data_IF_793997842924
#
_entry.id   IF_793997842924
#
_cell.length_a   1.000
_cell.length_b   1.000
_cell.length_c   1.000
_cell.angle_alpha   90.00
_cell.angle_beta   90.00
_cell.angle_gamma   90.00
#
_symmetry.space_group_name_H-M   'P 1'
#
loop_
_entity.id
_entity.type
_entity.pdbx_description
1 polymer ?
#
# COMPACT_ATOMS: atom_id res chain seq x y z
N UNK A 1 17.02 8.66 4.18
CA UNK A 1 15.85 7.89 4.91
C UNK A 1 14.83 7.86 3.79
N UNK A 2 14.43 8.99 3.12
CA UNK A 2 13.34 9.28 1.97
C UNK A 2 13.84 8.25 0.94
N UNK A 3 14.93 8.44 0.55
CA UNK A 3 15.63 7.87 -0.56
C UNK A 3 14.98 6.42 -0.81
N UNK A 4 15.36 5.39 0.59
CA UNK A 4 15.04 4.30 0.56
C UNK A 4 13.57 4.04 0.49
N UNK A 5 12.79 4.82 0.90
CA UNK A 5 11.06 4.24 0.94
C UNK A 5 10.48 5.27 -0.62
N UNK A 6 11.54 6.03 -1.00
CA UNK A 6 11.49 6.39 -2.62
C UNK A 6 11.00 5.13 -3.33
N UNK A 7 12.63 4.40 -3.28
CA UNK A 7 12.85 2.87 -3.89
C UNK A 7 11.59 2.44 -3.78
N UNK A 8 11.77 2.07 -2.83
CA UNK A 8 10.83 0.85 -2.66
C UNK A 8 9.22 0.87 -2.75
N UNK A 9 9.15 2.21 -3.04
CA UNK A 9 7.78 3.34 -3.69
C UNK A 9 8.25 2.56 -5.25
N UNK A 10 9.12 3.04 -5.79
CA UNK A 10 9.25 2.37 -7.15
C UNK A 10 8.83 1.03 -7.62
N UNK A 11 9.53 -0.01 -6.63
CA UNK A 11 8.87 -1.19 -6.67
C UNK A 11 7.32 -1.52 -6.66
N UNK A 12 7.18 -0.76 -5.62
CA UNK A 12 5.05 -0.75 -5.51
C UNK A 12 4.26 -0.56 -6.64
N UNK A 13 4.74 0.42 -7.07
CA UNK A 13 4.45 1.33 -8.32
C UNK A 13 4.08 0.36 -9.43
N UNK A 14 5.52 -0.36 -9.39
CA UNK A 14 5.75 -1.57 -11.07
C UNK A 14 5.11 -2.27 -10.75
N UNK A 15 4.58 -2.73 -9.89
CA UNK A 15 3.80 -3.93 -9.07
C UNK A 15 2.77 -3.85 -10.05
N UNK A 16 2.00 -3.02 -10.44
CA UNK A 16 0.66 -3.11 -11.00
C UNK A 16 -0.48 -3.19 -9.95
N UNK A 17 -0.18 -3.44 -8.96
CA UNK A 17 -1.28 -3.76 -8.14
C UNK A 17 -1.86 -2.26 -7.50
N UNK A 18 -3.46 -2.20 -6.89
CA UNK A 18 -3.82 -0.96 -6.07
C UNK A 18 -2.90 -1.09 -5.31
N UNK A 19 -2.51 0.46 -4.62
CA UNK A 19 -1.73 0.84 -3.83
C UNK A 19 -2.00 2.47 -3.28
N UNK A 20 -1.99 2.61 -1.69
CA UNK A 20 -1.93 3.65 -1.55
C UNK A 20 -0.61 4.08 -0.27
N UNK A 21 -0.26 5.29 -0.70
CA UNK A 21 1.01 6.09 0.16
C UNK A 21 -0.05 6.96 1.24
N UNK A 22 0.72 6.75 2.64
CA UNK A 22 0.37 7.66 3.29
C UNK A 22 1.26 7.71 4.34
N UNK A 23 1.66 8.85 4.92
CA UNK A 23 2.60 9.37 6.15
C UNK A 23 2.93 7.98 7.18
N UNK A 24 2.20 6.93 7.23
CA UNK A 24 2.89 5.68 8.13
C UNK A 24 3.30 4.67 7.12
N UNK A 25 3.71 4.89 6.16
CA UNK A 25 3.52 3.35 5.58
C UNK A 25 2.52 3.44 4.11
N UNK A 26 2.59 2.28 3.51
CA UNK A 26 1.83 2.03 1.99
C UNK A 26 0.93 1.14 2.34
N UNK A 27 -0.25 1.08 1.84
CA UNK A 27 -1.05 0.09 2.19
C UNK A 27 -1.25 -0.45 0.40
N UNK A 28 -1.58 -2.16 0.13
CA UNK A 28 -0.98 -2.72 -1.32
C UNK A 28 -2.68 -3.66 -1.16
N UNK A 29 -3.65 -3.86 -2.50
CA UNK A 29 -4.26 -4.50 -2.24
C UNK A 29 -3.96 -5.11 -3.53
N UNK A 30 -3.82 -6.67 -3.48
CA UNK A 30 -4.09 -7.71 -4.63
C UNK A 30 -4.02 -9.26 -4.06
N UNK A 31 -3.42 -9.99 -4.62
CA UNK A 31 -3.42 -11.46 -4.35
C UNK A 31 -1.97 -11.49 -3.35
N UNK A 32 -2.44 -12.49 -2.48
CA UNK A 32 -1.91 -13.00 -1.10
C UNK A 32 -0.23 -12.97 -2.00
N UNK A 33 -0.16 -13.87 -2.97
CA UNK A 33 1.11 -14.13 -3.58
C UNK A 33 1.93 -12.92 -3.85
N UNK A 34 1.14 -12.14 -4.46
CA UNK A 34 1.65 -10.67 -5.48
C UNK A 34 1.91 -9.97 -4.34
N UNK A 35 1.42 -9.91 -3.08
CA UNK A 35 1.81 -8.85 -1.91
C UNK A 35 2.92 -9.40 -1.31
N UNK A 36 3.03 -10.27 -1.41
CA UNK A 36 4.41 -10.91 -0.67
C UNK A 36 5.40 -10.77 -1.36
N UNK A 37 5.57 -11.36 -2.67
CA UNK A 37 6.54 -11.24 -3.81
C UNK A 37 6.67 -9.40 -3.78
N UNK A 38 5.58 -8.50 -3.43
CA UNK A 38 6.45 -7.08 -3.55
C UNK A 38 6.85 -6.47 -2.28
N UNK A 39 6.73 -7.30 -1.32
CA UNK A 39 7.16 -7.14 -0.15
C UNK A 39 8.50 -7.82 -0.17
N UNK A 40 8.52 -8.97 -0.44
CA UNK A 40 9.91 -9.66 -0.46
C UNK A 40 11.24 -8.33 -1.24
N UNK A 41 10.74 -7.82 -2.56
CA UNK A 41 11.50 -7.18 -3.47
C UNK A 41 12.06 -5.67 -2.87
N UNK A 42 11.16 -5.71 -1.81
CA UNK A 42 10.99 -3.97 -1.17
C UNK A 42 12.44 -4.47 0.16
N UNK A 43 12.29 -5.71 0.51
CA UNK A 43 13.15 -5.78 1.66
C UNK A 43 14.74 -6.38 0.70
N UNK A 44 14.70 -6.53 -0.55
CA UNK A 44 16.20 -7.00 -1.50
C UNK A 44 16.67 -6.11 -1.77
N UNK A 45 15.82 -5.06 -1.99
CA UNK A 45 16.28 -3.59 -2.37
C UNK A 45 16.89 -3.11 -1.48
N UNK A 46 16.77 -3.22 0.08
CA UNK A 46 16.99 -2.27 1.34
C UNK A 46 17.85 -3.09 1.53
N UNK A 47 18.21 -3.95 1.54
CA UNK A 47 19.29 -5.19 1.95
C UNK A 47 20.25 -4.91 1.09
N UNK A 48 20.63 -4.84 0.08
CA UNK A 48 21.89 -3.76 -0.72
C UNK A 48 22.50 -2.41 -0.09
N UNK A 49 21.66 -2.10 0.89
CA UNK A 49 22.88 -0.64 1.53
C UNK A 49 22.68 -0.86 3.13
N UNK A 50 21.77 -1.75 3.48
CA UNK A 50 21.52 -2.07 5.04
C UNK A 50 21.91 -3.10 5.55
N UNK A 51 22.66 -3.65 6.23
CA UNK A 51 23.17 -5.05 7.18
C UNK A 51 21.72 -5.89 7.86
N UNK A 52 20.79 -4.79 8.38
CA UNK A 52 19.74 -4.76 9.18
C UNK A 52 18.08 -4.13 8.62
N UNK A 53 17.20 -5.13 7.94
CA UNK A 53 16.15 -4.54 7.87
C UNK A 53 14.81 -4.45 9.13
N UNK A 54 14.06 -3.94 9.20
CA UNK A 54 13.03 -3.99 9.99
C UNK A 54 11.36 -3.96 9.23
N UNK A 55 10.70 -4.99 8.83
CA UNK A 55 9.79 -5.16 8.07
C UNK A 55 8.44 -5.06 9.08
N UNK A 56 7.24 -4.17 9.26
CA UNK A 56 6.02 -4.64 9.59
C UNK A 56 5.07 -4.73 8.76
N UNK A 57 4.10 -5.87 8.57
CA UNK A 57 2.91 -5.58 7.87
C UNK A 57 1.97 -6.16 8.05
N UNK A 58 0.95 -5.49 8.01
CA UNK A 58 -0.58 -6.27 8.59
C UNK A 58 -1.10 -6.60 7.28
N UNK A 59 -1.86 -7.80 7.24
CA UNK A 59 -2.29 -8.57 6.48
C UNK A 59 -3.81 -8.56 7.08
N UNK A 60 -4.72 -7.94 5.71
CA UNK A 60 -6.32 -8.34 5.54
C UNK A 60 -6.65 -9.09 4.56
N UNK A 61 -6.62 -10.74 5.38
CA UNK A 61 -7.24 -11.49 4.05
C UNK A 61 -8.52 -12.28 4.24
N UNK A 62 -8.80 -11.74 3.42
CA UNK A 62 -10.48 -12.21 2.67
C UNK A 62 -10.76 -12.61 1.36
N UNK A 63 -11.39 -14.33 1.15
CA UNK A 63 -11.28 -14.54 0.15
C UNK A 63 -12.39 -13.96 -0.65
N UNK A 64 -11.98 -14.15 -2.04
CA UNK A 64 -12.95 -13.41 -3.19
C UNK A 64 -13.99 -11.99 -2.87
N UNK A 65 -12.78 -11.01 -2.40
CA UNK A 65 -13.45 -9.55 -2.33
C UNK A 65 -12.24 -8.79 -3.00
N UNK A 66 -12.34 -8.28 -3.81
CA UNK A 66 -11.56 -7.09 -4.51
C UNK A 66 -12.06 -5.57 -4.25
N UNK A 67 -11.42 -4.33 -4.65
CA UNK A 67 -11.66 -2.90 -4.27
C UNK A 67 -12.48 -2.38 -2.70
N UNK A 68 -11.61 -3.38 -2.06
CA UNK A 68 -11.83 -3.27 -0.50
C UNK A 68 -10.85 -2.18 0.06
N UNK A 69 -10.04 -1.22 -0.38
CA UNK A 69 -9.50 -0.09 -0.17
C UNK A 69 -10.64 0.99 -0.26
N UNK A 70 -11.49 1.28 -1.50
CA UNK A 70 -12.24 1.99 -1.52
C UNK A 70 -13.77 1.76 -1.17
N UNK A 71 -14.03 0.35 -0.81
CA UNK A 71 -15.52 0.05 -0.22
C UNK A 71 -15.28 0.50 1.46
N UNK A 72 -14.22 -0.18 1.79
CA UNK A 72 -13.89 0.24 3.30
C UNK A 72 -14.43 2.07 3.77
N UNK A 73 -13.56 2.91 2.80
CA UNK A 73 -13.93 4.19 3.15
C UNK A 73 -14.95 4.86 3.02
N UNK A 74 -15.51 3.95 1.98
CA UNK A 74 -16.52 4.65 1.79
C UNK A 74 -18.16 4.19 2.69
N UNK A 75 -17.90 2.63 3.12
CA UNK A 75 -18.84 2.13 3.97
C UNK A 75 -18.44 3.14 5.96
N UNK A 76 -17.32 4.00 5.86
CA UNK A 76 -17.26 4.51 6.87
C UNK A 76 -17.60 5.40 6.98
N UNK A 77 -17.78 6.59 5.55
CA UNK A 77 -18.32 7.51 4.93
C UNK A 77 -19.66 7.60 5.22
N UNK A 78 -20.30 7.04 4.53
CA UNK A 78 -21.90 6.39 4.74
C UNK A 78 -22.49 6.41 6.46
N UNK A 79 -21.83 6.18 7.18
CA UNK A 79 -21.70 6.16 8.30
C UNK A 79 -21.66 7.30 9.59
N UNK A 80 -21.00 8.35 8.39
CA UNK A 80 -20.31 9.26 9.15
C UNK A 80 -21.18 10.91 9.14
N UNK A 81 -21.73 11.06 9.93
CA UNK A 81 -22.62 12.78 9.70
C UNK A 81 -21.12 14.00 9.71
N UNK A 82 -20.27 14.03 9.35
CA UNK A 82 -19.35 14.76 9.06
C UNK A 82 -18.36 14.61 8.19
N UNK A 83 -18.20 15.58 7.63
CA UNK A 83 -17.16 15.39 6.39
C UNK A 83 -15.66 14.74 6.80
N UNK A 84 -15.56 14.09 6.36
CA UNK A 84 -13.72 13.47 6.55
C UNK A 84 -12.45 13.82 5.54
N UNK A 85 -11.53 14.21 5.95
CA UNK A 85 -10.52 13.90 4.65
C UNK A 85 -9.52 12.53 4.71
N UNK A 86 -10.42 12.18 3.40
CA UNK A 86 -9.52 11.31 2.79
C UNK A 86 -8.39 11.17 1.90
N UNK A 87 -7.20 10.26 2.02
CA UNK A 87 -6.32 10.12 0.71
C UNK A 87 -7.15 9.85 -0.33
N UNK A 88 -7.38 10.51 -1.39
CA UNK A 88 -8.00 10.38 -2.81
C UNK A 88 -7.27 9.98 -3.54
N UNK A 89 -7.32 8.57 -4.13
CA UNK A 89 -6.31 8.23 -5.24
C UNK A 89 -6.55 9.34 -6.24
N UNK A 90 -5.16 9.79 -6.48
CA UNK A 90 -4.83 10.62 -7.77
C UNK A 90 -5.52 10.23 -8.48
N UNK A 91 -6.99 11.14 -8.97
CA UNK A 91 -7.27 10.90 -10.43
C UNK A 91 -6.49 10.77 -11.27
N UNK A 92 -6.77 10.09 -12.41
CA UNK A 92 -6.16 10.40 -13.68
C UNK A 92 -5.71 11.97 -14.25
N UNK A 93 -4.09 12.31 -13.66
CA UNK A 93 -4.30 13.35 -14.71
C UNK A 93 -3.71 13.42 -15.86
N UNK A 94 -4.28 12.97 -17.04
CA UNK A 94 -3.83 13.80 -18.41
C UNK A 94 -2.14 13.18 -18.66
#
# INVERSE_FOLDING_TARGET
MSEYVARSLKIIAASGLDYRLHAMGTIIEGEIDQVLAVMQKCLEAMAQDCDRVTCTAKLDYRRGYQGRLDSKVNSVLEKVDVSLKTIQSPSQSE
#
